data_IF_650230965314
#
_entry.id   IF_650230965314
#
_cell.length_a   1.000
_cell.length_b   1.000
_cell.length_c   1.000
_cell.angle_alpha   90.00
_cell.angle_beta   90.00
_cell.angle_gamma   90.00
#
_symmetry.space_group_name_H-M   'P 1'
#
loop_
_entity.id
_entity.type
_entity.pdbx_description
1 polymer ?
#
# COMPACT_ATOMS: atom_id res chain seq x y z
N UNK A 1 -10.24 -5.70 16.45
CA UNK A 1 -11.34 -6.04 15.58
C UNK A 1 -12.07 -7.03 15.69
N UNK A 2 -13.03 -6.89 14.98
CA UNK A 2 -14.09 -7.87 15.21
C UNK A 2 -15.11 -8.11 14.26
N UNK A 3 -15.07 -9.47 13.71
CA UNK A 3 -16.31 -8.75 12.67
C UNK A 3 -16.15 -8.74 11.70
N UNK A 4 -14.52 -8.07 11.06
CA UNK A 4 -14.22 -7.42 9.98
C UNK A 4 -14.46 -5.64 10.03
N UNK A 5 -14.80 -5.11 11.91
CA UNK A 5 -14.71 -4.06 11.65
C UNK A 5 -13.88 -3.66 12.66
N UNK A 6 -13.17 -2.24 12.71
CA UNK A 6 -11.86 -1.61 13.56
C UNK A 6 -12.99 -0.91 14.46
N UNK A 7 -12.97 -1.43 15.68
CA UNK A 7 -13.56 -0.64 17.38
C UNK A 7 -12.25 -0.42 17.88
N UNK A 8 -13.15 0.94 18.24
CA UNK A 8 -11.80 2.05 19.25
C UNK A 8 -12.19 1.17 20.47
N UNK A 9 -10.94 1.27 21.51
CA UNK A 9 -10.82 0.66 23.13
C UNK A 9 -11.31 2.27 23.92
N UNK A 10 -10.91 3.36 23.21
CA UNK A 10 -11.27 4.40 23.73
C UNK A 10 -11.88 5.43 23.43
N UNK A 11 -12.72 6.35 23.94
CA UNK A 11 -13.68 7.40 23.43
C UNK A 11 -12.82 8.15 22.65
N UNK A 12 -13.24 8.33 21.39
CA UNK A 12 -12.77 9.69 20.48
C UNK A 12 -13.75 10.51 20.47
N UNK A 13 -13.43 12.06 21.03
CA UNK A 13 -14.42 12.93 20.85
C UNK A 13 -14.43 13.75 19.74
N UNK A 14 -13.73 13.49 18.66
CA UNK A 14 -13.80 13.72 16.97
C UNK A 14 -14.60 12.58 16.62
N UNK A 15 -15.82 13.35 15.93
CA UNK A 15 -16.41 12.51 14.92
C UNK A 15 -15.93 11.60 14.16
N UNK A 16 -14.98 12.95 13.27
CA UNK A 16 -14.85 12.74 12.20
C UNK A 16 -13.39 11.76 12.07
N UNK A 17 -11.91 11.74 12.89
CA UNK A 17 -11.12 10.80 12.98
C UNK A 17 -12.18 9.51 13.81
N UNK A 18 -12.84 9.43 14.48
CA UNK A 18 -13.67 7.85 14.79
C UNK A 18 -14.17 8.00 13.31
N UNK A 19 -15.17 8.19 12.94
CA UNK A 19 -15.62 7.67 11.36
C UNK A 19 -14.34 7.71 10.20
N UNK A 20 -13.01 8.38 10.16
CA UNK A 20 -12.22 7.98 10.12
C UNK A 20 -11.49 6.25 9.91
N UNK A 21 -11.36 5.92 11.48
CA UNK A 21 -10.86 4.81 12.03
C UNK A 21 -11.90 3.62 11.73
N UNK A 22 -13.49 3.95 12.12
CA UNK A 22 -14.47 2.98 11.64
C UNK A 22 -14.45 2.37 10.02
N UNK A 23 -14.21 3.67 9.15
CA UNK A 23 -14.35 3.28 7.82
C UNK A 23 -12.67 2.49 7.42
N UNK A 24 -11.51 3.38 7.97
CA UNK A 24 -10.52 2.34 7.83
C UNK A 24 -10.22 0.86 6.92
N UNK A 25 -9.59 0.76 5.97
CA UNK A 25 -9.45 -0.65 5.31
C UNK A 25 -7.65 -0.77 5.44
N UNK A 26 -7.44 -1.87 5.59
CA UNK A 26 -6.44 -2.37 5.30
C UNK A 26 -5.69 -2.58 3.72
N UNK A 27 -4.34 -1.97 3.17
CA UNK A 27 -4.28 -2.15 2.24
C UNK A 27 -4.30 -3.36 1.28
N UNK A 28 -4.04 -4.76 2.50
CA UNK A 28 -4.43 -6.01 2.00
C UNK A 28 -5.97 -6.44 1.86
N UNK A 29 -6.51 -5.29 2.25
CA UNK A 29 -8.18 -5.96 2.06
C UNK A 29 -8.84 -5.53 0.74
N UNK A 30 -7.93 -4.77 0.16
CA UNK A 30 -8.76 -4.12 -1.11
C UNK A 30 -7.44 -3.91 -2.25
N UNK A 31 -5.83 -4.00 -1.94
CA UNK A 31 -5.06 -4.41 -3.33
C UNK A 31 -4.97 -5.49 -3.51
N UNK A 32 -4.85 -5.52 -4.93
CA UNK A 32 -4.13 -7.04 -5.68
C UNK A 32 -3.50 -6.40 -6.68
N UNK A 33 -2.34 -7.56 -6.63
CA UNK A 33 -1.15 -7.51 -7.16
C UNK A 33 -1.86 -8.53 -8.28
N UNK A 34 -0.78 -7.60 -9.69
CA UNK A 34 -0.94 -9.03 -11.05
C UNK A 34 0.78 -9.66 -11.01
N UNK A 35 0.62 -11.16 -11.24
CA UNK A 35 1.93 -11.80 -10.77
C UNK A 35 3.06 -11.00 -11.15
N UNK A 36 4.18 -11.21 -10.38
CA UNK A 36 5.60 -10.39 -10.64
C UNK A 36 5.77 -9.92 -11.91
N UNK A 37 5.46 -11.04 -13.29
CA UNK A 37 6.00 -11.12 -14.07
C UNK A 37 5.75 -10.32 -15.09
N UNK A 38 4.59 -9.44 -14.95
CA UNK A 38 3.94 -8.67 -15.74
C UNK A 38 4.28 -7.31 -15.18
N UNK A 39 5.02 -7.11 -14.34
CA UNK A 39 5.85 -5.77 -13.98
C UNK A 39 7.28 -5.80 -15.21
N UNK A 40 7.31 -4.90 -15.98
CA UNK A 40 8.27 -4.41 -16.97
C UNK A 40 9.57 -3.92 -16.33
N UNK A 41 10.24 -3.58 -16.98
CA UNK A 41 11.74 -2.70 -16.40
C UNK A 41 11.96 -2.93 -15.13
N UNK A 42 11.88 -4.00 -13.78
CA UNK A 42 12.13 -3.88 -13.23
C UNK A 42 13.46 -3.62 -12.54
N UNK A 43 13.95 -2.98 -11.71
CA UNK A 43 15.39 -2.68 -11.11
C UNK A 43 15.38 -3.52 -9.73
N UNK A 44 16.27 -4.85 -10.16
CA UNK A 44 16.69 -5.37 -8.83
C UNK A 44 17.49 -5.57 -8.17
N UNK A 45 17.91 -5.33 -6.60
CA UNK A 45 18.80 -5.00 -5.83
C UNK A 45 19.13 -6.03 -4.98
N UNK A 46 20.37 -6.17 -5.01
CA UNK A 46 21.07 -6.87 -4.04
C UNK A 46 22.05 -6.90 -2.91
N UNK A 47 22.25 -6.37 -2.10
CA UNK A 47 23.01 -6.45 -0.97
C UNK A 47 23.67 -7.15 -0.09
N UNK A 48 24.72 -8.02 -0.45
CA UNK A 48 25.23 -9.19 0.73
C UNK A 48 25.51 -9.28 1.97
N UNK A 49 25.89 -8.04 2.10
CA UNK A 49 26.26 -7.52 3.52
C UNK A 49 25.19 -7.19 4.67
N UNK A 50 24.06 -7.17 3.95
CA UNK A 50 23.21 -6.77 4.84
C UNK A 50 21.98 -7.41 4.59
N UNK A 51 22.09 -8.95 4.17
CA UNK A 51 20.92 -9.73 3.49
C UNK A 51 19.78 -8.79 2.47
N UNK A 52 19.84 -7.57 2.04
CA UNK A 52 18.70 -7.16 1.49
C UNK A 52 18.32 -7.14 0.53
N UNK A 53 17.27 -7.72 -0.28
CA UNK A 53 16.65 -7.71 -1.63
C UNK A 53 15.65 -6.61 -1.44
N UNK A 54 15.71 -5.92 -2.97
CA UNK A 54 14.45 -5.29 -3.80
C UNK A 54 14.40 -5.17 -4.97
N UNK A 55 13.02 -5.15 -5.05
CA UNK A 55 12.42 -4.81 -6.44
C UNK A 55 11.83 -3.84 -7.05
N UNK A 56 11.97 -3.08 -8.16
CA UNK A 56 11.42 -1.43 -8.09
C UNK A 56 10.85 -1.47 -9.37
N UNK A 57 9.74 -0.99 -9.58
CA UNK A 57 8.94 -1.14 -10.99
C UNK A 57 8.38 0.08 -11.09
N UNK A 58 8.12 0.86 -12.33
CA UNK A 58 7.38 1.91 -12.40
C UNK A 58 6.13 1.64 -12.50
N UNK A 59 4.83 1.87 -12.01
CA UNK A 59 3.89 1.66 -11.97
C UNK A 59 2.92 2.66 -13.32
N UNK A 60 1.87 2.58 -13.82
CA UNK A 60 1.25 3.41 -14.24
C UNK A 60 -0.02 4.13 -13.36
N UNK A 61 -0.71 5.36 -13.90
CA UNK A 61 -1.77 5.82 -12.92
C UNK A 61 -2.81 4.86 -13.47
N UNK A 62 -3.35 4.15 -14.40
CA UNK A 62 -3.96 3.13 -14.84
C UNK A 62 -4.13 2.01 -13.83
N UNK A 63 -2.94 1.65 -13.23
CA UNK A 63 -2.82 0.38 -11.96
C UNK A 63 -4.05 0.31 -11.26
N UNK A 64 -4.83 -0.87 -11.15
CA UNK A 64 -5.43 -0.85 -10.07
C UNK A 64 -5.36 -0.44 -8.49
N UNK A 65 -4.14 -0.74 -8.38
CA UNK A 65 -3.94 -0.38 -7.16
C UNK A 65 -3.42 0.80 -6.72
N UNK A 66 -2.88 1.93 -7.75
CA UNK A 66 -2.90 2.97 -7.91
C UNK A 66 -4.25 3.95 -8.14
N UNK A 67 -5.18 3.04 -8.98
CA UNK A 67 -6.51 4.04 -8.89
C UNK A 67 -7.39 3.77 -7.43
N UNK A 68 -6.58 2.45 -6.47
CA UNK A 68 -8.02 2.28 -5.14
C UNK A 68 -6.90 3.49 -4.02
N UNK A 69 -5.65 3.57 -4.13
CA UNK A 69 -4.74 5.21 -3.47
C UNK A 69 -5.53 5.58 -3.20
N UNK A 70 -5.48 6.60 -4.57
CA UNK A 70 -6.12 7.62 -5.53
C UNK A 70 -7.93 8.23 -4.49
N UNK A 71 -8.57 6.69 -4.82
CA UNK A 71 -9.69 6.74 -4.38
C UNK A 71 -10.09 7.28 -3.01
N UNK A 72 -8.97 6.90 -2.03
CA UNK A 72 -8.80 6.65 -0.58
C UNK A 72 -8.46 7.65 -0.32
N UNK A 73 -7.41 8.15 -0.59
CA UNK A 73 -6.49 9.52 -0.50
C UNK A 73 -6.18 10.66 -1.15
N UNK A 74 -6.47 11.83 -0.63
CA UNK A 74 -6.19 12.96 -1.14
C UNK A 74 -4.49 13.22 -1.65
N UNK A 75 -4.08 12.36 -2.75
CA UNK A 75 -3.07 12.32 -3.09
C UNK A 75 -2.33 13.34 -4.54
N UNK A 76 -1.79 14.76 -3.51
CA UNK A 76 -1.59 16.14 -4.31
C UNK A 76 0.02 15.71 -5.65
N UNK A 77 -0.80 14.80 -6.28
CA UNK A 77 0.42 14.29 -7.74
C UNK A 77 0.02 13.88 -8.36
N UNK A 78 0.35 14.32 -9.71
CA UNK A 78 -0.39 13.27 -10.28
C UNK A 78 0.66 12.26 -11.37
N UNK A 79 1.75 12.33 -10.65
CA UNK A 79 2.96 11.48 -11.02
C UNK A 79 2.45 10.07 -10.89
N UNK A 80 2.66 8.92 -11.61
CA UNK A 80 2.91 7.98 -11.30
C UNK A 80 3.84 7.06 -10.71
N UNK A 81 3.32 6.41 -9.12
CA UNK A 81 4.73 5.65 -8.14
C UNK A 81 4.93 5.07 -8.47
N UNK A 82 6.40 3.96 -8.36
CA UNK A 82 7.11 3.25 -7.66
C UNK A 82 6.73 2.30 -7.06
N UNK A 83 6.53 0.95 -7.43
CA UNK A 83 5.84 0.02 -6.59
C UNK A 83 7.38 -0.72 -6.28
N UNK A 84 7.58 -0.32 -4.81
CA UNK A 84 8.85 -0.92 -3.97
C UNK A 84 8.75 -2.46 -3.66
N UNK A 85 9.09 -2.90 -3.74
CA UNK A 85 9.07 -4.78 -2.82
C UNK A 85 10.36 -4.48 -2.26
N UNK A 86 10.30 -5.15 -0.79
CA UNK A 86 11.40 -5.09 -0.24
C UNK A 86 11.34 -6.44 0.52
N UNK A 87 12.87 -7.08 1.14
CA UNK A 87 12.74 -8.14 1.94
C UNK A 87 14.27 -7.82 2.27
N UNK A 88 14.21 -8.22 3.89
CA UNK A 88 15.40 -8.45 4.51
C UNK A 88 14.82 -9.49 5.38
N UNK A 89 16.38 -10.60 5.44
CA UNK A 89 16.49 -11.62 6.44
C UNK A 89 16.73 -11.12 7.44
N UNK A 90 15.71 -11.24 8.87
CA UNK A 90 16.09 -10.71 10.25
C UNK A 90 16.99 -11.95 11.27
#
# INVERSE_FOLDING_TARGET
MENNKIIPLKQIVDEKVKKEIEEFKFFVQYGNFKELENYKDGEVTYNPEAPIYSAQYQLKNSDYNVEQLRKRYNIPTQKAPKLLLKGQVI
#
